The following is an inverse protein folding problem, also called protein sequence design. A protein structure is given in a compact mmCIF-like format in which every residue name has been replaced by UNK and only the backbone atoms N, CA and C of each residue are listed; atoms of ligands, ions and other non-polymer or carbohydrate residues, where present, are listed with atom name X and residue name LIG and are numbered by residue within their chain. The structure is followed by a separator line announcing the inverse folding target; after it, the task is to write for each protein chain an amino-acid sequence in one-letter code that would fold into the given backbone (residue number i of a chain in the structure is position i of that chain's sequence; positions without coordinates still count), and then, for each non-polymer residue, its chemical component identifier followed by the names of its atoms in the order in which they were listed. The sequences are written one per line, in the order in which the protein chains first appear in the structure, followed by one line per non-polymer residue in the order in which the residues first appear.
data_IF_547841961240
#
_entry.id   IF_547841961240
#
_cell.length_a   1.000
_cell.length_b   1.000
_cell.length_c   1.000
_cell.angle_alpha   90.00
_cell.angle_beta   90.00
_cell.angle_gamma   90.00
#
_symmetry.space_group_name_H-M   'P 1'
#
loop_
_entity.id
_entity.type
_entity.pdbx_description
1 polymer ?
#
# COMPACT_ATOMS: atom_id res chain seq x y z
N UNK A 1 -2.38 21.05 -15.24
CA UNK A 1 -3.88 20.38 -14.84
C UNK A 1 -2.84 20.31 -13.22
N UNK A 2 -3.55 20.84 -11.45
CA UNK A 2 -3.28 19.93 -10.51
C UNK A 2 -4.01 19.07 -10.17
N UNK A 3 -2.74 17.82 -10.69
CA UNK A 3 -3.16 16.40 -9.78
C UNK A 3 -3.27 16.70 -8.20
N UNK A 4 -4.26 16.67 -7.85
CA UNK A 4 -4.42 15.97 -6.28
C UNK A 4 -3.41 14.97 -6.00
N UNK A 5 -2.54 15.49 -4.76
CA UNK A 5 -2.07 14.74 -4.22
C UNK A 5 -2.88 13.65 -3.21
N UNK A 6 -3.43 12.37 -3.41
CA UNK A 6 -4.01 11.65 -2.61
C UNK A 6 -2.96 11.78 -1.41
N UNK A 7 -3.38 11.98 -0.13
CA UNK A 7 -2.54 11.89 1.11
C UNK A 7 -3.46 10.80 1.92
N UNK A 8 -4.64 10.21 1.71
CA UNK A 8 -5.30 9.21 2.22
C UNK A 8 -5.86 8.43 1.19
N UNK A 9 -5.94 6.86 1.41
CA UNK A 9 -6.80 6.01 0.51
C UNK A 9 -8.42 6.11 1.11
N UNK A 10 -9.03 6.09 0.13
CA UNK A 10 -10.85 6.06 0.26
C UNK A 10 -11.23 4.90 1.06
N UNK A 11 -10.47 3.72 1.04
CA UNK A 11 -11.04 2.46 1.69
C UNK A 11 -9.53 2.36 3.18
N UNK A 12 -10.30 1.95 3.94
CA UNK A 12 -9.86 1.35 5.34
C UNK A 12 -9.80 -0.45 5.16
N UNK A 13 -10.61 -1.27 4.81
CA UNK A 13 -10.96 -2.29 4.75
C UNK A 13 -10.79 -2.96 2.76
N UNK A 14 -10.56 -4.45 2.77
CA UNK A 14 -10.84 -4.92 1.56
C UNK A 14 -10.95 -6.29 1.62
N UNK A 15 -11.82 -7.26 0.80
CA UNK A 15 -12.47 -8.53 1.07
C UNK A 15 -11.20 -9.73 0.31
N UNK A 16 -10.31 -8.81 -0.51
CA UNK A 16 -9.29 -8.99 -1.49
C UNK A 16 -8.41 -7.55 -2.04
N UNK A 17 -6.79 -8.40 -2.08
CA UNK A 17 -5.80 -7.42 -2.70
C UNK A 17 -5.04 -8.21 -3.72
N UNK A 18 -5.31 -7.77 -4.75
CA UNK A 18 -4.15 -8.51 -5.78
C UNK A 18 -3.27 -7.20 -6.29
N UNK A 19 -1.69 -7.72 -6.73
CA UNK A 19 -0.89 -6.51 -6.92
C UNK A 19 -0.31 -7.22 -8.22
N UNK A 20 0.27 -6.28 -8.80
CA UNK A 20 1.31 -6.29 -10.23
C UNK A 20 2.27 -5.65 -10.48
N UNK A 21 3.36 -5.95 -10.43
CA UNK A 21 4.44 -4.68 -10.67
C UNK A 21 4.80 -4.80 -12.08
N UNK A 22 4.49 -3.60 -13.02
CA UNK A 22 4.88 -3.21 -13.97
C UNK A 22 6.27 -2.07 -14.00
N UNK A 23 7.23 -2.49 -13.66
CA UNK A 23 8.43 -1.89 -14.06
C UNK A 23 8.25 -0.65 -13.10
N UNK A 24 7.56 0.45 -13.64
CA UNK A 24 8.29 1.89 -12.37
C UNK A 24 7.10 1.83 -11.52
N UNK A 25 5.55 1.18 -11.68
CA UNK A 25 4.49 1.42 -11.09
C UNK A 25 4.09 0.38 -10.67
N UNK A 26 3.76 -0.07 -9.18
CA UNK A 26 3.33 -1.33 -8.66
C UNK A 26 1.42 -0.84 -8.29
N UNK A 27 0.75 -1.99 -9.05
CA UNK A 27 -0.65 -2.02 -8.89
C UNK A 27 -0.56 -2.68 -7.82
N UNK A 28 -1.94 -2.12 -7.11
CA UNK A 28 -2.76 -2.79 -5.74
C UNK A 28 -4.28 -2.71 -5.94
N UNK A 29 -5.00 -3.85 -6.92
CA UNK A 29 -6.12 -4.10 -6.84
C UNK A 29 -6.92 -3.98 -5.38
N UNK A 30 -7.55 -3.28 -5.28
CA UNK A 30 -8.15 -3.57 -4.09
C UNK A 30 -9.75 -3.81 -4.28
N UNK A 31 -10.42 -4.89 -3.56
CA UNK A 31 -11.80 -5.19 -3.87
C UNK A 31 -12.02 -5.42 -3.02
N UNK A 32 -13.91 -4.69 -2.48
CA UNK A 32 -14.79 -4.89 -1.37
C UNK A 32 -16.32 -5.29 -1.94
N UNK A 33 -16.74 -5.27 -1.10
CA UNK A 33 -18.51 -5.57 -1.84
C UNK A 33 -18.77 -4.52 -2.37
N UNK A 34 -18.28 -3.35 -2.00
CA UNK A 34 -18.99 -2.49 -2.70
C UNK A 34 -18.22 -1.51 -3.72
N UNK A 35 -16.94 -1.67 -3.87
CA UNK A 35 -16.16 -1.00 -5.07
C UNK A 35 -14.84 -1.99 -4.86
N UNK A 36 -14.60 -1.57 -6.32
CA UNK A 36 -13.43 -2.16 -6.93
C UNK A 36 -12.25 -0.87 -7.56
N UNK A 37 -11.23 -0.65 -6.66
CA UNK A 37 -10.39 0.26 -6.36
C UNK A 37 -9.29 0.06 -7.08
N UNK A 38 -8.36 0.37 -8.49
CA UNK A 38 -6.86 0.34 -8.77
C UNK A 38 -6.20 1.78 -8.09
N UNK A 39 -5.10 0.98 -7.17
CA UNK A 39 -4.59 2.18 -6.71
C UNK A 39 -2.71 2.09 -7.26
N UNK A 40 -2.44 2.95 -7.75
CA UNK A 40 -1.22 3.49 -8.48
C UNK A 40 -0.33 3.70 -7.52
N UNK A 41 0.65 3.15 -6.99
CA UNK A 41 1.79 3.85 -6.75
C UNK A 41 3.05 3.54 -7.30
N UNK A 42 3.56 4.53 -7.64
CA UNK A 42 4.90 5.84 -8.20
C UNK A 42 5.93 5.23 -7.25
N UNK A 43 7.02 5.38 -7.70
CA UNK A 43 8.44 5.63 -7.22
C UNK A 43 8.27 5.23 -5.25
N UNK A 44 8.17 3.61 -5.74
CA UNK A 44 8.72 3.05 -4.59
C UNK A 44 9.38 3.40 -3.90
N UNK A 45 9.52 3.17 -2.79
CA UNK A 45 11.53 3.48 -1.78
C UNK A 45 11.42 2.27 -1.08
N UNK A 46 10.53 1.61 -0.09
CA UNK A 46 10.23 0.23 0.25
C UNK A 46 9.27 -0.82 -0.08
N UNK A 47 9.15 -1.54 -0.21
CA UNK A 47 8.59 -2.46 -0.34
C UNK A 47 8.37 -4.21 0.28
N UNK A 48 7.63 -4.62 1.54
CA UNK A 48 8.49 -5.76 2.39
C UNK A 48 6.85 -6.36 2.47
N UNK A 49 7.36 -7.58 2.71
CA UNK A 49 6.33 -8.34 2.92
C UNK A 49 6.63 -9.14 4.29
N UNK A 50 5.81 -9.40 5.70
CA UNK A 50 5.80 -9.88 6.52
C UNK A 50 5.09 -11.19 6.64
N UNK A 51 4.97 -12.21 6.38
CA UNK A 51 4.25 -13.03 6.81
C UNK A 51 3.80 -13.14 8.34
N UNK A 52 2.41 -12.73 8.87
CA UNK A 52 2.31 -13.07 10.02
C UNK A 52 1.86 -14.50 10.51
N UNK A 53 3.27 -15.06 11.70
CA UNK A 53 2.90 -16.49 11.80
C UNK A 53 1.75 -17.03 12.85
N UNK A 54 0.86 -15.82 13.14
CA UNK A 54 -0.22 -16.32 14.18
C UNK A 54 -1.32 -16.78 13.12
N UNK A 55 -1.24 -17.93 12.94
CA UNK A 55 -2.20 -18.61 12.17
C UNK A 55 -3.84 -18.37 11.76
N UNK A 56 -3.65 -19.31 10.42
CA UNK A 56 -4.93 -19.67 10.38
C UNK A 56 -4.84 -20.88 9.21
N UNK A 57 -5.30 -22.30 9.84
CA UNK A 57 -5.09 -23.21 8.86
C UNK A 57 -6.46 -23.18 8.15
N UNK A 58 -7.05 -21.98 8.45
CA UNK A 58 -8.54 -21.98 7.97
C UNK A 58 -8.95 -21.19 6.46
N UNK A 59 -9.98 -21.90 5.76
CA UNK A 59 -10.37 -21.61 4.68
C UNK A 59 -11.46 -20.18 3.94
N UNK A 60 -11.30 -19.51 5.05
CA UNK A 60 -11.75 -18.00 5.15
C UNK A 60 -11.41 -16.73 4.74
N UNK A 61 -11.77 -16.47 3.62
CA UNK A 61 -11.52 -14.69 3.05
C UNK A 61 -10.86 -13.90 4.33
N UNK A 62 -9.93 -13.65 4.17
CA UNK A 62 -9.55 -12.73 5.60
C UNK A 62 -9.73 -11.45 4.66
N UNK A 63 -10.40 -10.63 5.82
CA UNK A 63 -10.29 -9.03 5.47
C UNK A 63 -9.39 -8.62 5.99
N UNK A 64 -9.22 -7.54 4.73
CA UNK A 64 -7.31 -7.04 5.10
C UNK A 64 -7.65 -5.30 5.39
N UNK A 65 -7.51 -5.36 6.61
CA UNK A 65 -6.90 -3.95 6.95
C UNK A 65 -6.12 -2.85 6.37
N UNK A 66 -6.51 -1.67 6.05
CA UNK A 66 -5.66 -0.87 5.37
C UNK A 66 -5.46 0.40 6.07
N UNK A 67 -4.08 0.58 6.60
CA UNK A 67 -3.98 1.98 6.97
C UNK A 67 -2.91 2.67 5.84
N UNK A 68 -3.26 3.78 5.57
CA UNK A 68 -2.23 4.83 4.71
C UNK A 68 -2.65 6.47 5.76
N UNK A 69 -0.57 6.61 5.50
CA UNK A 69 -0.44 8.06 6.39
C UNK A 69 0.26 8.75 5.27
N UNK A 70 0.33 10.00 5.37
CA UNK A 70 1.09 10.85 4.44
C UNK A 70 1.87 11.92 5.87
N UNK A 71 3.75 11.44 5.93
CA UNK A 71 4.03 11.71 6.83
C UNK A 71 5.49 11.43 6.46
N UNK A 72 6.71 12.44 6.96
CA UNK A 72 7.72 12.34 6.87
C UNK A 72 8.13 10.71 7.70
N UNK A 73 8.74 9.57 7.07
CA UNK A 73 9.59 8.46 7.29
C UNK A 73 10.47 8.59 8.72
N UNK A 74 10.08 8.03 9.93
CA UNK A 74 10.90 7.83 10.85
C UNK A 74 12.09 6.92 10.72
N UNK A 75 12.83 6.59 11.53
CA UNK A 75 14.20 5.69 11.78
C UNK A 75 13.64 3.89 11.69
N UNK A 76 12.42 4.15 12.00
CA UNK A 76 11.69 2.61 11.99
C UNK A 76 11.12 2.16 10.82
N UNK A 77 10.37 3.31 9.64
CA UNK A 77 10.06 2.91 8.53
C UNK A 77 11.22 2.47 7.59
N UNK A 78 12.32 2.97 7.93
CA UNK A 78 13.52 3.02 7.27
C UNK A 78 14.49 1.87 7.45
N UNK A 79 13.96 1.59 8.52
CA UNK A 79 15.70 0.22 9.18
C UNK A 79 15.25 -0.34 8.35
N UNK A 80 15.03 -1.17 7.01
CA UNK A 80 15.27 -2.22 5.97
C UNK A 80 15.43 -2.12 4.70
N UNK A 81 16.00 0.02 4.52
CA UNK A 81 16.67 0.61 3.47
C UNK A 81 18.04 -0.56 3.63
N UNK A 82 18.22 -0.45 1.93
CA UNK A 82 19.79 -0.89 2.09
C UNK A 82 20.96 0.53 1.87
N UNK A 83 20.43 1.55 1.91
CA UNK A 83 21.40 2.73 1.73
C UNK A 83 21.07 3.52 2.59
N UNK A 84 21.79 4.66 3.60
CA UNK A 84 21.74 5.57 4.42
C UNK A 84 20.74 6.76 3.85
N UNK A 85 19.52 7.12 4.59
CA UNK A 85 19.18 8.29 4.20
C UNK A 85 18.50 9.14 5.46
N UNK A 86 19.23 10.30 4.91
CA UNK A 86 19.14 11.38 5.83
C UNK A 86 17.53 12.43 5.61
N UNK A 87 16.88 11.45 7.14
CA UNK A 87 15.58 11.71 7.55
C UNK A 87 15.30 13.48 7.39
N UNK A 88 16.17 14.18 7.71
CA UNK A 88 15.76 15.78 8.06
C UNK A 88 15.47 16.23 6.30
N UNK A 89 16.53 15.66 5.35
CA UNK A 89 16.06 16.08 3.86
C UNK A 89 14.50 15.11 3.08
N UNK A 90 14.18 14.46 3.77
CA UNK A 90 12.63 13.75 3.07
C UNK A 90 11.85 14.64 3.24
N UNK A 91 10.93 14.62 1.99
CA UNK A 91 9.47 15.11 1.86
C UNK A 91 8.86 14.34 2.25
N UNK A 92 7.44 14.82 2.97
CA UNK A 92 6.54 13.78 3.02
C UNK A 92 6.23 12.48 2.18
N UNK A 93 6.19 11.22 2.67
CA UNK A 93 5.68 10.35 1.60
C UNK A 93 4.56 9.58 2.03
N UNK A 94 4.14 8.63 1.21
CA UNK A 94 3.01 7.48 1.14
C UNK A 94 3.17 6.28 2.15
N UNK A 95 2.65 6.26 3.16
CA UNK A 95 3.30 5.23 3.70
C UNK A 95 1.77 4.03 3.92
N UNK A 96 1.93 2.82 3.43
CA UNK A 96 0.66 2.22 3.33
C UNK A 96 1.38 0.66 3.88
N UNK A 97 0.30 0.41 5.01
CA UNK A 97 0.19 -1.36 5.71
C UNK A 97 -1.17 -1.97 5.33
N UNK A 98 -1.14 -3.21 4.35
CA UNK A 98 -2.09 -3.99 4.63
C UNK A 98 -1.50 -5.06 5.53
N UNK A 99 -2.82 -5.63 6.44
CA UNK A 99 -2.90 -6.63 7.19
C UNK A 99 -3.63 -7.32 7.44
N UNK A 100 -3.51 -8.58 7.21
CA UNK A 100 -4.07 -9.82 6.76
C UNK A 100 -2.94 -11.35 6.96
N UNK A 101 -3.27 -12.28 6.09
CA UNK A 101 -2.00 -13.11 6.40
C UNK A 101 -0.91 -12.90 5.94
N UNK A 102 -0.92 -12.16 5.22
CA UNK A 102 0.69 -11.46 5.07
C UNK A 102 0.39 -9.92 5.16
N UNK A 103 1.35 -9.00 6.33
CA UNK A 103 1.25 -8.02 6.49
C UNK A 103 2.22 -7.12 5.20
N UNK A 104 1.89 -6.45 4.71
CA UNK A 104 2.44 -5.64 3.22
C UNK A 104 2.33 -4.51 3.75
N UNK A 105 4.20 -3.73 3.79
CA UNK A 105 4.41 -2.47 3.73
C UNK A 105 5.15 -1.86 2.80
N UNK A 106 4.21 -0.71 2.20
CA UNK A 106 4.40 -0.03 1.42
C UNK A 106 4.95 1.82 1.28
N UNK A 107 6.44 1.76 0.82
CA UNK A 107 6.80 3.22 0.96
C UNK A 107 6.72 4.24 -0.22
N UNK A 108 5.98 4.94 -0.62
CA UNK A 108 6.27 5.35 -1.85
C UNK A 108 6.03 7.05 -2.36
N UNK A 109 6.20 7.87 -3.16
CA UNK A 109 6.10 9.40 -3.49
C UNK A 109 4.73 9.46 -3.69
N UNK A 110 4.16 8.82 -4.81
CA UNK A 110 2.63 9.75 -5.46
C UNK A 110 1.84 7.93 -5.23
N UNK A 111 0.96 8.17 -5.21
CA UNK A 111 -0.22 7.52 -5.41
C UNK A 111 -1.35 8.09 -6.13
N UNK A 112 -1.83 7.24 -7.05
CA UNK A 112 -2.90 7.46 -7.81
C UNK A 112 -4.35 6.54 -7.51
N UNK A 113 -5.10 7.03 -7.64
CA UNK A 113 -6.41 6.50 -7.20
C UNK A 113 -7.21 5.96 -8.70
N UNK A 114 -8.03 5.22 -9.15
CA UNK A 114 -8.43 4.82 -10.09
C UNK A 114 -9.85 3.49 -9.70
N UNK A 115 -11.31 3.72 -9.95
CA UNK A 115 -12.48 3.35 -10.25
C UNK A 115 -12.05 2.17 -11.21
N UNK A 116 -11.94 1.15 -10.69
CA UNK A 116 -11.31 0.06 -11.60
C UNK A 116 -13.07 -0.34 -12.51
N UNK A 117 -13.43 -0.77 -13.57
CA UNK A 117 -14.29 -0.90 -14.33
C UNK A 117 -14.12 -2.78 -14.87
N UNK A 118 -13.60 -3.19 -13.87
CA UNK A 118 -13.75 -4.71 -14.36
C UNK A 118 -15.63 -5.25 -14.12
N UNK A 119 -15.61 -5.28 -15.50
CA UNK A 119 -16.74 -6.06 -15.78
C UNK A 119 -17.11 -7.59 -15.23
N UNK A 120 -17.46 -8.60 -14.03
CA UNK A 120 -17.31 -9.79 -14.70
C UNK A 120 -17.80 -10.28 -15.47
#
# INVERSE_FOLDING_TARGET
MNQQFITQLPLTYVDSVQFENIGTIFQLKLLNHEQNLLVLLKNILHLNFSKDSLRSDDDFVNLIEITHEYRIPNSHDLRNYTFYIDINKLSPLNIITLYGNTTMEIICEEIEVKESTFRN
#
